data_IF_308039652888
#
_entry.id   IF_308039652888
#
_cell.length_a   1.000
_cell.length_b   1.000
_cell.length_c   1.000
_cell.angle_alpha   90.00
_cell.angle_beta   90.00
_cell.angle_gamma   90.00
#
_symmetry.space_group_name_H-M   'P 1'
#
loop_
_entity.id
_entity.type
_entity.pdbx_description
1 polymer ?
#
# COMPACT_ATOMS: atom_id res chain seq x y z
N UNK A 1 26.70 17.91 4.38
CA UNK A 1 26.28 16.61 5.41
C UNK A 1 25.58 16.37 4.60
N UNK A 2 25.55 14.67 4.10
CA UNK A 2 24.35 13.89 3.07
C UNK A 2 23.44 13.39 4.29
N UNK A 3 22.21 13.89 4.71
CA UNK A 3 21.36 13.11 5.12
C UNK A 3 20.98 11.86 5.36
N UNK A 4 21.19 11.44 6.15
CA UNK A 4 20.71 9.22 6.25
C UNK A 4 19.84 9.91 6.85
N UNK A 5 18.48 9.06 5.94
CA UNK A 5 16.76 8.96 6.68
C UNK A 5 16.90 7.42 7.03
N UNK A 6 15.99 7.34 8.55
CA UNK A 6 15.97 6.02 9.17
C UNK A 6 14.26 5.77 8.56
N UNK A 7 13.92 5.14 8.61
CA UNK A 7 12.97 4.59 7.98
C UNK A 7 11.87 3.47 8.44
N UNK A 8 10.41 3.53 9.06
CA UNK A 8 10.40 2.01 9.52
C UNK A 8 10.02 1.11 7.97
N UNK A 9 9.77 1.98 7.01
CA UNK A 9 9.84 0.95 5.50
C UNK A 9 10.78 1.66 4.93
N UNK A 10 11.33 0.87 3.70
CA UNK A 10 12.51 1.23 2.71
C UNK A 10 11.87 2.42 1.68
N UNK A 11 10.35 1.92 1.31
CA UNK A 11 9.63 2.82 0.30
C UNK A 11 9.64 4.15 0.84
N UNK A 12 9.11 4.37 2.05
CA UNK A 12 9.26 5.98 2.81
C UNK A 12 10.76 6.39 2.82
N UNK A 13 11.65 5.79 2.85
CA UNK A 13 13.17 6.54 2.98
C UNK A 13 13.35 6.28 1.26
N UNK A 14 12.60 6.08 0.35
CA UNK A 14 12.69 6.50 -0.77
C UNK A 14 11.71 7.33 -1.10
N UNK A 15 10.62 7.64 -1.22
CA UNK A 15 9.88 9.12 -0.74
C UNK A 15 10.81 10.33 -0.42
N UNK A 16 11.74 9.94 0.63
CA UNK A 16 12.15 11.04 1.40
C UNK A 16 13.61 11.89 0.39
N UNK A 17 13.89 10.57 -0.30
CA UNK A 17 14.88 10.68 -0.82
C UNK A 17 14.44 11.20 -2.37
N UNK A 18 13.50 10.85 -2.73
CA UNK A 18 13.21 11.55 -3.99
C UNK A 18 13.11 12.39 -3.67
N UNK A 19 11.86 13.27 -2.81
CA UNK A 19 11.67 14.83 -2.15
C UNK A 19 12.82 15.88 -2.55
N UNK A 20 13.95 15.22 -1.62
CA UNK A 20 15.19 15.84 -1.80
C UNK A 20 15.51 16.43 -3.22
N UNK A 21 15.92 15.47 -3.83
CA UNK A 21 16.13 15.13 -5.42
C UNK A 21 15.19 16.46 -5.89
N UNK A 22 13.93 16.28 -5.57
CA UNK A 22 12.99 17.28 -6.21
C UNK A 22 13.39 18.84 -5.57
N UNK A 23 14.22 18.76 -4.74
CA UNK A 23 14.11 20.60 -4.00
C UNK A 23 12.94 20.44 -2.56
N UNK A 24 12.46 19.02 -2.36
CA UNK A 24 11.66 19.41 -0.54
C UNK A 24 12.48 18.69 -0.04
N UNK A 25 13.21 19.04 1.15
CA UNK A 25 14.37 18.07 1.87
C UNK A 25 13.71 17.86 3.51
N UNK A 26 13.09 17.42 3.38
CA UNK A 26 13.18 16.87 5.24
C UNK A 26 14.20 16.85 5.70
N UNK A 27 14.54 17.83 6.87
CA UNK A 27 15.86 17.83 7.52
C UNK A 27 15.58 17.85 8.72
N UNK A 28 14.34 17.84 9.74
CA UNK A 28 14.42 17.91 10.90
C UNK A 28 13.07 17.57 11.56
N UNK A 29 12.73 16.52 12.41
CA UNK A 29 11.38 16.10 13.08
C UNK A 29 11.83 16.75 14.47
N UNK A 30 10.57 17.31 15.55
CA UNK A 30 10.51 16.96 16.77
C UNK A 30 9.08 16.33 17.25
N UNK A 31 9.28 15.87 18.27
CA UNK A 31 7.47 15.25 19.00
C UNK A 31 6.13 15.84 18.24
N UNK A 32 6.46 16.98 17.71
CA UNK A 32 4.86 17.86 17.54
C UNK A 32 5.23 18.45 15.98
N UNK A 33 6.60 18.41 15.45
CA UNK A 33 7.04 19.45 14.37
C UNK A 33 7.65 18.31 13.09
N UNK A 34 7.77 18.62 12.10
CA UNK A 34 8.61 18.81 10.75
C UNK A 34 8.84 20.39 10.34
N UNK A 35 10.39 19.95 9.63
CA UNK A 35 10.54 20.76 9.39
C UNK A 35 11.32 20.54 7.76
N UNK A 36 10.63 21.10 6.50
CA UNK A 36 11.13 21.49 5.02
C UNK A 36 12.19 22.56 4.75
N UNK A 37 13.13 21.90 4.33
CA UNK A 37 13.52 22.84 3.06
C UNK A 37 13.01 22.89 1.76
N UNK A 38 12.39 24.14 1.37
CA UNK A 38 12.10 24.44 -0.35
C UNK A 38 13.50 24.68 -0.81
N UNK A 39 13.24 24.66 -1.92
CA UNK A 39 14.04 24.70 -3.13
C UNK A 39 13.49 25.05 -4.62
N UNK A 40 13.25 26.18 -4.68
CA UNK A 40 12.20 26.43 -5.69
C UNK A 40 13.37 26.57 -6.96
N UNK A 41 12.73 26.03 -8.09
CA UNK A 41 13.76 25.59 -8.93
C UNK A 41 14.22 26.80 -10.00
N UNK A 42 14.32 28.09 -9.57
CA UNK A 42 14.67 29.33 -10.14
C UNK A 42 15.40 30.54 -9.64
N UNK A 43 15.11 30.43 -8.46
CA UNK A 43 15.72 31.29 -7.59
C UNK A 43 17.06 30.96 -6.77
N UNK A 44 16.95 30.01 -6.58
CA UNK A 44 18.52 28.97 -5.51
C UNK A 44 18.01 29.66 -3.98
N UNK A 45 16.77 30.44 -3.53
CA UNK A 45 16.63 30.47 -2.89
C UNK A 45 16.25 28.95 -1.68
N UNK A 46 16.10 29.25 -0.50
CA UNK A 46 15.86 28.14 0.03
C UNK A 46 15.00 28.60 1.03
N UNK A 47 13.80 28.19 1.54
CA UNK A 47 12.52 28.55 2.62
C UNK A 47 12.31 27.56 3.38
N UNK A 48 12.55 27.61 4.73
CA UNK A 48 12.41 26.64 5.66
C UNK A 48 10.93 26.84 6.17
N UNK A 49 10.27 25.87 6.05
CA UNK A 49 8.95 25.60 6.39
C UNK A 49 8.50 24.52 7.61
N UNK A 50 8.17 24.96 9.00
CA UNK A 50 7.50 24.04 9.80
C UNK A 50 6.00 23.43 9.73
N UNK A 51 5.91 22.17 9.72
CA UNK A 51 4.80 21.90 9.91
C UNK A 51 4.21 20.90 11.07
N UNK A 52 3.44 21.49 11.90
CA UNK A 52 2.76 21.12 13.06
C UNK A 52 1.99 19.75 12.85
N UNK A 53 2.23 18.75 13.06
CA UNK A 53 2.24 17.54 13.70
C UNK A 53 1.18 17.26 14.08
N UNK A 54 -0.31 17.50 14.04
CA UNK A 54 -1.53 17.44 14.91
C UNK A 54 -2.17 15.86 15.18
N UNK A 55 -2.29 15.29 14.30
CA UNK A 55 -2.48 13.79 14.33
C UNK A 55 -1.99 12.76 13.59
N UNK A 56 -1.03 11.51 13.74
CA UNK A 56 -0.68 10.52 12.73
C UNK A 56 -1.90 9.51 13.50
N UNK A 57 -2.64 9.19 11.89
CA UNK A 57 -3.12 7.94 11.74
C UNK A 57 -2.59 6.85 11.09
N UNK A 58 -2.11 6.04 12.15
CA UNK A 58 -0.64 5.03 11.79
C UNK A 58 -1.67 3.85 10.81
N UNK A 59 -0.48 3.09 9.82
CA UNK A 59 -0.91 2.51 8.91
C UNK A 59 -1.24 0.53 9.60
N UNK A 60 -2.25 0.31 9.30
CA UNK A 60 -2.70 -0.96 9.67
C UNK A 60 -3.30 -2.04 8.34
N UNK A 61 -2.70 -3.21 8.50
CA UNK A 61 -3.02 -4.05 7.62
C UNK A 61 -4.63 -4.44 7.42
N UNK A 62 -5.55 -4.18 8.09
CA UNK A 62 -6.94 -3.71 7.84
C UNK A 62 -7.24 -2.60 7.42
N UNK A 63 -6.91 -1.65 7.64
CA UNK A 63 -7.42 -0.20 7.04
C UNK A 63 -6.42 0.27 5.45
N UNK A 64 -5.20 -0.46 5.51
CA UNK A 64 -4.26 -0.49 4.06
C UNK A 64 -3.77 1.00 3.79
N UNK A 65 -4.12 2.13 4.62
CA UNK A 65 -3.45 3.50 4.76
C UNK A 65 -2.63 3.96 5.80
N UNK A 66 -2.45 5.19 5.98
CA UNK A 66 -1.98 6.01 6.65
C UNK A 66 -2.59 7.23 6.06
N UNK A 67 -2.43 8.42 7.47
CA UNK A 67 -2.81 9.60 7.23
C UNK A 67 -1.78 10.39 8.16
N UNK A 68 -1.41 11.62 8.19
CA UNK A 68 -1.29 12.48 8.97
C UNK A 68 -1.94 14.02 8.77
N UNK A 69 -2.11 14.77 9.88
CA UNK A 69 -3.02 16.36 10.01
C UNK A 69 -2.37 16.31 10.53
N UNK A 70 -1.68 17.85 9.35
CA UNK A 70 -0.74 18.39 9.79
C UNK A 70 -1.28 20.16 9.71
N UNK A 71 -0.69 21.09 10.71
CA UNK A 71 -1.17 22.73 10.37
C UNK A 71 0.26 23.58 9.98
N UNK A 72 0.30 23.82 8.76
CA UNK A 72 0.74 24.86 8.34
C UNK A 72 1.32 26.06 9.23
N UNK A 73 2.65 27.27 8.01
CA UNK A 73 2.83 28.16 9.37
C UNK A 73 1.62 29.31 9.09
N UNK A 74 0.89 29.13 7.91
CA UNK A 74 -0.30 30.09 7.67
C UNK A 74 -1.52 29.86 8.15
N UNK A 75 -1.70 28.47 9.24
CA UNK A 75 -2.74 28.38 10.42
C UNK A 75 -3.44 27.00 9.72
N UNK A 76 -3.36 26.90 8.29
CA UNK A 76 -4.20 25.85 7.43
C UNK A 76 -4.05 24.50 7.77
N UNK A 77 -5.47 23.71 8.67
CA UNK A 77 -5.07 22.11 8.70
C UNK A 77 -4.99 21.67 7.50
N UNK A 78 -4.00 20.74 7.07
CA UNK A 78 -3.92 20.04 5.73
C UNK A 78 -3.95 18.23 6.45
N UNK A 79 -4.96 17.59 6.06
CA UNK A 79 -5.26 15.86 6.25
C UNK A 79 -4.52 15.19 5.26
N UNK A 80 -3.36 14.30 5.21
CA UNK A 80 -2.56 14.02 4.01
C UNK A 80 -2.83 12.48 3.93
N UNK A 81 -3.07 11.87 3.11
CA UNK A 81 -3.54 10.06 3.19
C UNK A 81 -2.70 9.80 1.64
N UNK A 82 -1.87 8.73 2.50
CA UNK A 82 -1.22 7.67 1.54
C UNK A 82 -1.74 6.40 2.02
N UNK A 83 -2.01 5.05 0.96
CA UNK A 83 -1.98 4.00 0.67
C UNK A 83 -2.77 3.44 -0.40
N UNK A 84 -3.24 2.19 -0.28
CA UNK A 84 -3.50 1.55 -1.44
C UNK A 84 -4.40 2.10 -2.67
N UNK A 85 -4.67 2.44 -3.75
CA UNK A 85 -5.02 2.53 -4.54
C UNK A 85 -6.85 2.53 -4.91
N UNK A 86 -6.97 1.30 -4.39
CA UNK A 86 -8.42 1.03 -4.65
C UNK A 86 -9.19 1.59 -2.89
N UNK A 87 -8.63 1.63 -1.94
CA UNK A 87 -8.89 2.39 -0.86
C UNK A 87 -8.90 3.94 -0.55
N UNK A 88 -7.70 4.53 -1.13
CA UNK A 88 -7.80 5.70 -1.78
C UNK A 88 -9.24 6.13 -2.65
N UNK A 89 -9.50 5.46 -3.73
CA UNK A 89 -10.16 5.81 -4.74
C UNK A 89 -11.72 6.02 -4.22
N UNK A 90 -12.04 5.26 -3.36
CA UNK A 90 -13.22 5.26 -2.71
C UNK A 90 -13.38 5.90 -1.70
N UNK A 91 -12.51 6.70 -1.22
CA UNK A 91 -12.64 8.35 0.03
C UNK A 91 -12.35 9.32 -0.54
N UNK A 92 -12.07 9.30 -2.32
CA UNK A 92 -12.24 10.59 -3.14
C UNK A 92 -13.66 11.20 -2.83
N UNK A 93 -13.67 12.60 -3.24
CA UNK A 93 -14.70 13.43 -3.37
C UNK A 93 -15.12 13.55 -4.50
N UNK A 94 -16.69 14.08 -5.02
CA UNK A 94 -16.56 14.01 -6.27
C UNK A 94 -16.25 15.15 -7.28
N UNK A 95 -15.68 16.07 -6.50
CA UNK A 95 -14.42 17.08 -7.15
C UNK A 95 -13.55 16.80 -6.96
N UNK A 96 -12.82 15.66 -6.01
CA UNK A 96 -11.60 15.02 -5.82
C UNK A 96 -10.80 14.36 -7.02
N UNK A 97 -11.57 13.96 -8.00
CA UNK A 97 -11.60 12.88 -9.12
C UNK A 97 -11.39 13.26 -9.72
N UNK A 98 -10.35 14.82 -10.58
CA UNK A 98 -10.15 15.28 -11.40
C UNK A 98 -8.88 14.11 -12.33
N UNK A 99 -8.20 13.98 -12.10
CA UNK A 99 -6.96 13.21 -12.38
C UNK A 99 -7.42 11.21 -12.25
N UNK A 100 -8.39 11.34 -11.56
CA UNK A 100 -8.84 9.49 -11.32
C UNK A 100 -8.02 8.63 -12.33
N UNK A 101 -8.73 8.84 -14.07
CA UNK A 101 -8.85 8.21 -14.59
C UNK A 101 -7.43 8.31 -15.46
N UNK A 102 -6.21 8.57 -15.51
CA UNK A 102 -4.87 8.84 -16.02
C UNK A 102 -4.06 8.11 -14.85
N UNK A 103 -4.10 8.12 -13.66
CA UNK A 103 -3.84 8.30 -12.46
C UNK A 103 -4.22 6.53 -12.01
N UNK A 104 -5.77 6.03 -12.23
CA UNK A 104 -5.36 4.66 -12.52
C UNK A 104 -4.48 3.85 -13.52
N UNK A 105 -4.99 4.31 -14.64
CA UNK A 105 -4.10 3.65 -15.71
C UNK A 105 -2.25 3.59 -15.54
N UNK A 106 -1.71 4.44 -14.85
CA UNK A 106 -0.65 4.63 -14.39
C UNK A 106 -0.32 4.01 -13.47
N UNK A 107 -1.32 3.38 -12.64
CA UNK A 107 -1.01 2.68 -11.17
C UNK A 107 -1.53 0.81 -11.90
N UNK A 108 -2.18 1.09 -12.68
CA UNK A 108 -1.96 -0.98 -13.34
C UNK A 108 -1.00 -0.76 -14.22
N UNK A 109 0.03 0.03 -14.98
CA UNK A 109 0.96 0.01 -15.78
C UNK A 109 2.37 -0.14 -14.78
N UNK A 110 2.36 0.40 -13.60
CA UNK A 110 3.26 0.59 -12.60
C UNK A 110 3.35 -0.81 -11.59
N UNK A 111 2.24 -1.67 -11.63
CA UNK A 111 1.94 -2.34 -11.32
C UNK A 111 2.29 -3.86 -12.19
N UNK A 112 1.95 -3.69 -13.45
CA UNK A 112 2.35 -4.94 -14.51
C UNK A 112 4.16 -4.67 -14.58
N UNK A 113 4.45 -3.32 -14.11
CA UNK A 113 5.64 -3.26 -14.23
C UNK A 113 7.16 -3.70 -12.83
N UNK A 114 5.71 -4.52 -11.85
CA UNK A 114 6.15 -5.38 -10.63
C UNK A 114 6.72 -3.92 -9.64
N UNK A 115 6.33 -2.69 -9.86
CA UNK A 115 6.84 -1.59 -8.63
C UNK A 115 5.28 -1.62 -7.70
N UNK A 116 6.21 -1.53 -6.45
CA UNK A 116 5.12 -1.24 -5.41
C UNK A 116 4.26 0.39 -5.70
N UNK A 117 2.90 0.32 -5.68
CA UNK A 117 2.41 1.46 -6.25
C UNK A 117 1.77 1.38 -4.27
N UNK A 118 1.29 3.60 -4.36
CA UNK A 118 0.32 3.78 -3.58
C UNK A 118 -0.07 5.19 -3.95
N UNK A 119 -1.53 5.02 -3.97
CA UNK A 119 -1.85 6.29 -4.21
C UNK A 119 -2.33 7.83 -3.18
N UNK A 120 -2.07 8.81 -3.25
CA UNK A 120 -1.86 9.91 -2.70
C UNK A 120 -3.56 10.53 -2.86
N UNK A 121 -3.67 11.53 -1.43
CA UNK A 121 -4.95 11.78 -1.40
C UNK A 121 -4.42 12.98 -0.51
N UNK A 122 -5.58 14.27 -0.10
CA UNK A 122 -5.45 15.10 1.00
C UNK A 122 -6.54 15.85 0.32
N UNK A 123 -7.03 16.55 2.17
CA UNK A 123 -7.78 17.94 2.18
C UNK A 123 -7.86 18.66 2.67
N UNK A 124 -8.03 19.68 3.15
CA UNK A 124 -8.09 20.72 3.79
C UNK A 124 -9.21 20.42 4.74
N UNK A 125 -9.12 21.00 5.92
CA UNK A 125 -9.87 20.63 7.12
C UNK A 125 -10.46 22.28 7.66
N UNK A 126 -11.21 22.53 8.01
CA UNK A 126 -11.66 23.45 8.65
C UNK A 126 -11.18 23.37 10.29
N UNK A 127 -11.49 24.74 10.63
CA UNK A 127 -10.99 24.05 12.27
C UNK A 127 -11.65 23.90 13.11
N UNK A 128 -13.15 24.39 12.54
CA UNK A 128 -14.41 23.51 14.25
C UNK A 128 -14.62 22.12 13.47
N UNK A 129 -14.03 21.45 12.20
CA UNK A 129 -14.33 20.52 11.30
C UNK A 129 -13.50 19.36 12.69
N UNK A 130 -12.21 19.84 12.43
CA UNK A 130 -10.52 19.43 12.90
C UNK A 130 -10.67 19.52 14.90
N UNK A 131 -11.58 20.15 15.45
CA UNK A 131 -11.57 20.52 16.64
C UNK A 131 -12.97 19.18 16.91
N UNK A 132 -13.59 19.31 16.35
CA UNK A 132 -15.06 18.57 16.76
C UNK A 132 -14.43 16.78 16.68
N UNK A 133 -13.93 16.12 15.55
CA UNK A 133 -13.31 15.12 15.41
C UNK A 133 -12.10 15.23 16.21
N UNK A 134 -11.16 15.84 16.28
CA UNK A 134 -10.04 15.26 17.89
C UNK A 134 -10.82 15.07 18.84
N UNK A 135 -11.88 15.81 19.46
CA UNK A 135 -12.35 15.71 20.42
C UNK A 135 -13.03 14.71 20.64
N UNK A 136 -13.51 14.09 19.71
CA UNK A 136 -14.17 12.52 20.00
C UNK A 136 -12.33 11.36 19.84
N UNK A 137 -11.79 11.84 18.98
CA UNK A 137 -11.23 10.69 18.59
C UNK A 137 -10.26 10.95 19.68
N UNK A 138 -9.69 11.62 20.52
CA UNK A 138 -8.73 11.78 21.75
C UNK A 138 -9.79 10.75 23.08
N UNK A 139 -11.02 10.92 22.68
CA UNK A 139 -11.90 9.80 24.16
C UNK A 139 -11.94 8.31 23.54
N UNK A 140 -11.82 8.58 22.46
CA UNK A 140 -11.71 7.20 21.76
C UNK A 140 -10.24 6.63 21.87
N UNK A 141 -9.01 7.64 22.01
CA UNK A 141 -7.35 6.77 22.60
C UNK A 141 -7.54 6.59 23.72
N UNK A 142 -8.19 7.35 24.41
CA UNK A 142 -8.15 7.47 26.03
C UNK A 142 -9.25 6.08 26.65
N UNK A 143 -9.87 5.88 25.47
CA UNK A 143 -10.67 4.55 26.32
C UNK A 143 -10.03 3.56 26.41
N UNK A 144 -10.68 2.66 27.23
CA UNK A 144 -10.30 1.49 28.04
C UNK A 144 -10.97 0.05 27.88
N UNK A 145 -10.50 -0.82 26.86
CA UNK A 145 -11.09 -1.53 26.83
C UNK A 145 -11.05 -2.03 24.91
N UNK A 146 -11.46 -3.35 25.23
CA UNK A 146 -11.38 -4.12 23.63
C UNK A 146 -11.97 -3.59 22.35
N UNK A 147 -13.18 -2.70 22.92
CA UNK A 147 -13.78 -1.68 21.58
C UNK A 147 -12.79 -0.51 21.17
N UNK A 148 -11.56 -0.16 22.03
CA UNK A 148 -10.61 0.63 21.67
C UNK A 148 -10.54 0.81 19.96
N UNK A 149 -10.08 -0.34 19.66
CA UNK A 149 -9.24 -0.23 18.34
C UNK A 149 -9.96 -0.25 16.81
N UNK A 150 -11.42 -0.28 17.35
CA UNK A 150 -12.50 -0.34 16.67
C UNK A 150 -13.09 1.05 16.39
N UNK A 151 -13.16 1.72 17.60
CA UNK A 151 -13.72 2.93 18.21
C UNK A 151 -12.24 4.20 17.53
N UNK A 152 -11.16 3.63 17.13
CA UNK A 152 -10.39 4.55 16.93
C UNK A 152 -10.07 4.48 15.11
N UNK A 153 -10.41 3.07 14.99
CA UNK A 153 -10.90 2.89 13.44
C UNK A 153 -12.13 3.88 12.78
N UNK A 154 -13.36 3.47 13.77
CA UNK A 154 -14.38 4.49 13.20
C UNK A 154 -13.96 6.15 13.21
N UNK A 155 -12.86 6.35 14.01
CA UNK A 155 -12.61 7.57 14.15
C UNK A 155 -12.10 8.25 12.92
N UNK A 156 -10.72 7.52 12.61
CA UNK A 156 -10.04 7.49 11.31
C UNK A 156 -10.83 7.98 10.05
N UNK A 157 -11.92 6.41 9.79
CA UNK A 157 -12.68 6.12 8.78
C UNK A 157 -13.90 7.67 8.18
N UNK A 158 -14.03 8.40 9.93
CA UNK A 158 -14.78 9.52 9.81
C UNK A 158 -13.87 10.41 8.84
N UNK A 159 -12.70 10.85 9.14
CA UNK A 159 -11.86 11.83 8.68
C UNK A 159 -11.53 11.93 7.51
N UNK A 160 -11.20 10.43 7.22
CA UNK A 160 -10.56 10.42 5.68
C UNK A 160 -11.58 10.37 4.50
N UNK A 161 -12.11 10.66 4.35
CA UNK A 161 -13.39 11.48 3.48
C UNK A 161 -13.31 12.47 2.52
N UNK A 162 -13.91 12.77 1.42
CA UNK A 162 -14.17 13.20 0.43
C UNK A 162 -12.41 13.97 0.24
N UNK A 163 -11.46 13.45 0.27
CA UNK A 163 -10.27 13.08 -0.13
C UNK A 163 -9.84 14.38 -1.69
N UNK A 164 -9.47 14.95 -2.33
CA UNK A 164 -8.45 14.94 -3.42
C UNK A 164 -7.31 14.54 -3.79
N UNK A 165 -7.82 13.63 -5.24
CA UNK A 165 -6.85 12.91 -5.43
C UNK A 165 -5.43 13.62 -5.84
N UNK A 166 -4.25 13.70 -5.75
CA UNK A 166 -2.97 14.52 -6.03
C UNK A 166 -2.32 13.73 -7.21
N UNK A 167 -2.57 12.42 -6.61
CA UNK A 167 -1.44 11.55 -7.75
C UNK A 167 -0.88 10.05 -6.77
N UNK A 168 0.32 9.34 -7.84
CA UNK A 168 0.50 8.25 -7.10
C UNK A 168 2.16 8.44 -7.01
N UNK A 169 2.83 7.12 -6.62
CA UNK A 169 4.15 6.56 -6.07
C UNK A 169 4.16 5.48 -6.76
N UNK A 170 5.45 4.86 -7.45
CA UNK A 170 5.77 3.92 -7.80
C UNK A 170 7.28 3.70 -7.48
N UNK A 171 7.73 2.35 -6.46
CA UNK A 171 8.76 2.33 -5.81
C UNK A 171 9.09 0.60 -6.37
N UNK A 172 10.71 0.76 -6.53
CA UNK A 172 10.83 -1.00 -7.19
C UNK A 172 11.62 -1.15 -6.33
N UNK A 173 10.78 -2.41 -5.87
CA UNK A 173 11.00 -3.40 -4.87
C UNK A 173 12.54 -4.15 -4.69
N UNK A 174 13.47 -3.61 -4.44
CA UNK A 174 14.89 -4.27 -4.80
C UNK A 174 14.94 -5.34 -3.83
N UNK A 175 14.92 -6.81 -4.39
CA UNK A 175 15.09 -7.75 -3.03
C UNK A 175 16.87 -7.63 -2.13
N UNK A 176 16.92 -7.79 -1.35
CA UNK A 176 17.56 -7.43 -0.83
C UNK A 176 18.66 -8.69 -1.02
N UNK A 177 20.22 -8.23 -0.96
CA UNK A 177 21.34 -9.02 -1.31
C UNK A 177 21.54 -10.82 -0.80
N UNK A 178 21.57 -11.54 -1.86
CA UNK A 178 21.68 -13.10 -1.54
C UNK A 178 20.51 -13.53 -1.21
N UNK A 179 19.43 -13.01 -1.66
CA UNK A 179 17.63 -13.47 -1.45
C UNK A 179 17.49 -14.35 -2.51
N UNK A 180 17.80 -14.16 -3.68
CA UNK A 180 17.92 -15.20 -5.11
C UNK A 180 18.36 -16.58 -4.70
N UNK A 181 19.78 -16.51 -3.87
CA UNK A 181 20.76 -17.32 -4.03
C UNK A 181 20.69 -17.58 -3.04
N UNK A 182 19.58 -17.46 -1.75
CA UNK A 182 19.47 -17.99 -0.40
C UNK A 182 17.61 -19.49 -0.96
N UNK A 183 16.98 -18.26 -1.44
CA UNK A 183 15.71 -19.43 -1.85
C UNK A 183 16.20 -20.34 -2.45
N UNK A 184 17.12 -20.25 -3.82
CA UNK A 184 17.56 -21.58 -4.59
C UNK A 184 18.48 -22.60 -3.88
N UNK A 185 18.63 -22.08 -3.21
CA UNK A 185 19.46 -23.20 -1.66
C UNK A 185 18.84 -23.76 -1.32
N UNK A 186 18.02 -22.91 -0.40
CA UNK A 186 16.94 -23.58 0.16
C UNK A 186 15.72 -24.54 -0.68
N UNK A 187 15.26 -24.38 -1.58
CA UNK A 187 14.72 -25.21 -2.46
C UNK A 187 15.41 -26.41 -3.30
N UNK A 188 16.59 -26.32 -3.47
CA UNK A 188 17.10 -27.54 -3.91
C UNK A 188 17.56 -28.23 -2.83
N UNK A 189 17.88 -27.99 -1.26
CA UNK A 189 17.57 -28.69 -0.19
C UNK A 189 16.55 -29.14 -0.25
N UNK A 190 15.28 -29.12 -1.05
CA UNK A 190 14.24 -30.02 -0.91
C UNK A 190 12.85 -29.20 0.06
N UNK A 191 13.03 -27.98 0.72
CA UNK A 191 12.31 -27.26 1.42
C UNK A 191 11.50 -26.70 0.67
N UNK A 192 9.72 -26.55 0.89
CA UNK A 192 8.95 -25.85 0.56
C UNK A 192 9.01 -24.62 1.17
N UNK A 193 8.81 -23.65 -0.03
CA UNK A 193 8.58 -21.99 0.50
C UNK A 193 7.50 -21.21 0.29
N UNK A 194 6.81 -20.96 1.12
CA UNK A 194 5.68 -20.18 1.02
C UNK A 194 5.68 -18.41 1.41
N UNK A 195 5.28 -17.77 0.08
CA UNK A 195 5.64 -16.31 0.31
C UNK A 195 3.53 -15.70 0.41
N UNK A 196 4.01 -15.65 1.41
CA UNK A 196 2.06 -14.62 1.80
C UNK A 196 2.82 -13.10 1.88
N UNK A 197 1.72 -12.42 0.86
CA UNK A 197 1.99 -11.27 0.98
C UNK A 197 0.87 -10.46 0.68
N UNK A 198 0.54 -9.13 1.25
CA UNK A 198 -0.39 -7.94 0.77
C UNK A 198 -0.46 -7.30 -0.36
N UNK A 199 0.30 -7.89 -1.21
CA UNK A 199 0.76 -6.81 -2.85
C UNK A 199 -0.11 -7.88 -3.30
N UNK A 200 -0.57 -6.91 -4.88
CA UNK A 200 -1.13 -7.42 -5.88
C UNK A 200 -0.76 -8.66 -6.32
N UNK A 201 -1.36 -9.27 -7.12
CA UNK A 201 -1.14 -10.95 -7.66
C UNK A 201 0.30 -11.15 -8.83
N UNK A 202 -0.36 -9.88 -9.31
CA UNK A 202 0.96 -9.39 -10.47
C UNK A 202 2.60 -8.90 -10.10
N UNK A 203 2.35 -8.35 -8.57
CA UNK A 203 3.42 -7.84 -8.16
C UNK A 203 4.09 -9.13 -7.41
N UNK A 204 3.69 -10.06 -6.95
CA UNK A 204 3.43 -11.18 -5.84
C UNK A 204 4.41 -12.06 -6.99
N UNK A 205 3.90 -12.36 -7.87
CA UNK A 205 4.19 -12.75 -9.22
C UNK A 205 6.09 -12.84 -9.97
N UNK A 206 5.75 -11.06 -9.99
CA UNK A 206 6.92 -10.55 -10.32
C UNK A 206 8.55 -10.81 -9.46
N UNK A 207 7.98 -10.50 -7.86
CA UNK A 207 9.08 -10.59 -7.09
C UNK A 207 9.31 -12.18 -7.03
N UNK A 208 8.24 -13.35 -6.78
CA UNK A 208 8.50 -14.39 -7.21
C UNK A 208 9.90 -14.55 -8.26
N UNK A 209 9.56 -14.30 -9.74
CA UNK A 209 10.17 -14.73 -10.41
C UNK A 209 11.90 -13.78 -10.11
N UNK A 210 11.80 -12.76 -9.68
CA UNK A 210 12.95 -11.77 -9.37
C UNK A 210 13.41 -12.86 -8.18
N UNK A 211 13.34 -13.39 -7.42
CA UNK A 211 14.01 -14.14 -6.22
C UNK A 211 14.42 -15.64 -6.26
N UNK A 212 13.44 -16.01 -7.63
CA UNK A 212 14.07 -17.73 -7.90
C UNK A 212 13.36 -18.07 -7.35
N UNK A 213 12.06 -17.59 -6.50
CA UNK A 213 11.11 -18.75 -6.08
C UNK A 213 9.95 -19.36 -7.28
N UNK A 214 9.95 -18.48 -8.47
CA UNK A 214 9.21 -19.11 -9.96
C UNK A 214 10.22 -18.77 -11.05
N UNK A 215 10.15 -19.78 -11.74
CA UNK A 215 11.57 -20.08 -12.11
C UNK A 215 10.58 -20.48 -13.84
N UNK A 216 11.51 -20.02 -14.60
CA UNK A 216 11.14 -20.27 -16.13
C UNK A 216 11.12 -21.80 -16.43
N UNK A 217 10.12 -22.56 -16.60
CA UNK A 217 9.71 -24.05 -16.63
C UNK A 217 8.70 -24.20 -15.48
N UNK A 218 8.60 -23.99 -14.77
CA UNK A 218 7.46 -24.05 -13.80
C UNK A 218 6.49 -23.72 -14.29
N UNK A 219 5.14 -24.83 -14.29
CA UNK A 219 4.22 -24.55 -14.46
C UNK A 219 3.14 -23.98 -12.93
N UNK A 220 2.81 -22.80 -13.70
CA UNK A 220 1.51 -21.85 -12.64
C UNK A 220 0.37 -22.18 -12.40
N UNK A 221 -0.14 -22.96 -11.50
CA UNK A 221 -1.42 -23.05 -11.04
C UNK A 221 -1.82 -21.69 -10.50
N UNK A 222 -3.21 -21.09 -11.18
CA UNK A 222 -3.57 -19.83 -10.51
C UNK A 222 -5.15 -20.28 -10.17
N UNK A 223 -5.53 -19.92 -9.34
CA UNK A 223 -6.49 -19.96 -8.22
C UNK A 223 -7.53 -18.66 -7.66
N UNK A 224 -8.03 -18.26 -8.80
CA UNK A 224 -8.60 -16.84 -8.29
C UNK A 224 -9.95 -16.78 -7.91
N UNK A 225 -10.93 -16.14 -7.33
CA UNK A 225 -12.01 -16.20 -7.00
C UNK A 225 -12.26 -15.26 -8.04
N UNK A 226 -13.97 -15.34 -8.92
CA UNK A 226 -15.22 -14.29 -9.59
C UNK A 226 -15.45 -14.00 -8.98
N UNK A 227 -15.05 -12.52 -9.49
CA UNK A 227 -16.31 -11.27 -8.26
C UNK A 227 -17.67 -11.60 -8.87
N UNK A 228 -18.15 -11.89 -7.84
CA UNK A 228 -19.87 -11.78 -8.92
C UNK A 228 -20.39 -10.16 -7.83
N UNK A 229 -20.84 -10.19 -9.30
CA UNK A 229 -21.37 -8.53 -9.82
C UNK A 229 -22.97 -8.96 -8.65
N UNK A 230 -23.32 -8.89 -7.43
CA UNK A 230 -24.29 -8.88 -6.37
C UNK A 230 -23.95 -10.08 -5.24
N UNK A 231 -24.43 -9.17 -4.11
CA UNK A 231 -23.99 -10.01 -2.76
C UNK A 231 -24.82 -11.23 -2.58
N UNK A 232 -25.68 -11.98 -3.60
CA UNK A 232 -26.33 -13.04 -3.08
C UNK A 232 -25.53 -14.04 -2.12
N UNK A 233 -26.83 -15.40 -1.56
CA UNK A 233 -26.32 -16.53 -1.71
C UNK A 233 -25.66 -17.41 -2.30
N UNK A 234 -26.47 -17.29 -3.72
CA UNK A 234 -26.12 -17.74 -5.09
C UNK A 234 -24.94 -17.28 -5.41
N UNK A 235 -24.36 -16.41 -5.25
CA UNK A 235 -22.99 -15.77 -5.74
C UNK A 235 -22.01 -16.81 -4.88
N UNK A 236 -21.93 -16.65 -3.58
CA UNK A 236 -21.14 -17.78 -3.01
C UNK A 236 -21.04 -18.96 -3.15
N UNK A 237 -21.98 -19.50 -3.51
CA UNK A 237 -22.02 -20.88 -3.90
C UNK A 237 -21.21 -21.08 -5.50
N UNK A 238 -21.93 -20.25 -6.15
CA UNK A 238 -20.48 -20.22 -7.22
C UNK A 238 -19.36 -20.16 -7.35
N UNK A 239 -18.77 -19.22 -6.77
CA UNK A 239 -17.72 -18.95 -6.04
C UNK A 239 -16.61 -19.61 -5.80
N UNK A 240 -17.59 -20.51 -4.62
CA UNK A 240 -16.75 -22.03 -4.10
C UNK A 240 -17.09 -22.94 -5.16
N UNK A 241 -17.71 -23.19 -6.20
CA UNK A 241 -17.58 -24.43 -7.19
C UNK A 241 -16.46 -23.66 -8.23
N UNK A 242 -16.48 -22.57 -8.26
CA UNK A 242 -15.45 -22.07 -9.28
C UNK A 242 -14.12 -22.71 -8.96
N UNK A 243 -14.04 -22.21 -7.35
CA UNK A 243 -12.67 -22.57 -6.81
C UNK A 243 -12.42 -23.84 -6.46
N UNK A 244 -13.24 -24.69 -6.13
CA UNK A 244 -13.27 -26.19 -6.47
C UNK A 244 -13.27 -26.72 -7.86
N UNK A 245 -13.58 -26.52 -8.62
CA UNK A 245 -13.24 -26.86 -10.30
C UNK A 245 -11.68 -26.48 -10.58
N UNK A 246 -11.17 -25.14 -10.19
CA UNK A 246 -10.42 -24.92 -10.49
C UNK A 246 -8.53 -25.78 -9.68
N UNK A 247 -9.31 -25.96 -8.39
CA UNK A 247 -8.50 -26.90 -7.67
C UNK A 247 -8.34 -28.13 -8.03
N UNK A 248 -9.46 -28.74 -8.68
CA UNK A 248 -9.69 -30.06 -9.23
C UNK A 248 -9.02 -30.38 -10.52
N UNK A 249 -8.74 -29.72 -11.60
CA UNK A 249 -8.25 -29.30 -12.39
C UNK A 249 -6.27 -29.31 -12.06
N UNK A 250 -6.47 -28.56 -11.13
CA UNK A 250 -4.78 -27.96 -11.00
C UNK A 250 -4.11 -29.34 -10.05
N UNK A 251 -5.27 -30.19 -9.31
CA UNK A 251 -4.80 -31.86 -9.28
C UNK A 251 -4.48 -32.85 -10.37
N UNK A 252 -5.11 -32.54 -11.00
CA UNK A 252 -5.22 -33.68 -12.14
C UNK A 252 -4.09 -33.20 -12.97
N UNK A 253 -3.80 -31.77 -13.01
CA UNK A 253 -2.85 -31.51 -14.06
C UNK A 253 -1.11 -32.06 -13.21
N UNK A 254 -1.41 -32.06 -11.90
CA UNK A 254 0.10 -32.70 -11.01
C UNK A 254 -0.27 -34.19 -11.56
N UNK A 255 -1.04 -35.25 -11.45
CA UNK A 255 -1.48 -36.18 -11.60
C UNK A 255 -1.27 -36.92 -12.91
N UNK A 256 -1.20 -36.24 -14.17
CA UNK A 256 -1.16 -36.72 -15.45
C UNK A 256 0.02 -35.81 -15.93
N UNK A 257 1.01 -35.34 -14.98
CA UNK A 257 2.45 -35.13 -15.46
C UNK A 257 3.16 -36.24 -15.27
N UNK A 258 3.95 -36.82 -16.17
CA UNK A 258 4.98 -37.93 -16.41
C UNK A 258 6.45 -37.81 -16.07
N UNK A 259 6.60 -35.93 -16.18
CA UNK A 259 8.38 -35.78 -16.21
C UNK A 259 8.33 -35.64 -14.32
N UNK A 260 9.24 -36.45 -13.59
CA UNK A 260 9.45 -36.62 -12.66
C UNK A 260 10.58 -35.20 -12.19
N UNK A 261 10.99 -34.19 -12.79
CA UNK A 261 11.36 -32.62 -13.09
C UNK A 261 10.06 -31.74 -13.17
N UNK A 262 9.23 -32.23 -13.35
CA UNK A 262 8.17 -31.10 -13.52
C UNK A 262 8.11 -30.13 -12.30
N UNK A 263 8.20 -29.19 -12.81
CA UNK A 263 7.90 -28.09 -11.43
C UNK A 263 6.94 -27.43 -11.30
N UNK A 264 6.56 -26.84 -10.16
CA UNK A 264 4.64 -26.56 -10.40
C UNK A 264 5.05 -25.35 -9.22
N UNK A 265 4.35 -24.05 -9.43
CA UNK A 265 3.90 -23.08 -8.59
C UNK A 265 2.47 -22.92 -8.34
N UNK A 266 2.16 -22.60 -7.28
CA UNK A 266 0.96 -22.34 -6.48
C UNK A 266 0.53 -21.10 -6.64
N UNK A 267 -0.19 -20.36 -6.95
CA UNK A 267 -0.39 -18.71 -6.59
C UNK A 267 -1.93 -19.15 -6.67
N UNK A 268 -2.34 -18.07 -5.73
CA UNK A 268 -3.72 -17.98 -5.03
C UNK A 268 -4.07 -16.39 -4.47
N UNK A 269 -4.98 -15.87 -5.39
CA UNK A 269 -5.54 -14.43 -5.08
C UNK A 269 -5.90 -14.35 -3.50
N UNK A 270 -5.26 -13.22 -2.91
CA UNK A 270 -5.57 -13.06 -1.38
C UNK A 270 -7.31 -13.00 -1.46
N UNK A 271 -7.94 -12.31 -2.68
CA UNK A 271 -9.56 -13.04 -2.42
C UNK A 271 -10.34 -13.92 -2.30
N UNK A 272 -9.02 -15.13 -2.50
CA UNK A 272 -9.90 -16.67 -2.43
C UNK A 272 -9.71 -17.21 -1.54
N UNK A 273 -8.70 -16.56 -0.65
CA UNK A 273 -8.17 -17.22 0.63
C UNK A 273 -9.46 -16.73 2.03
#
# INVERSE_FOLDING_TARGET
>A
GKYTYEAESPDEASFLAAAREFGFEFFKRTQSSVFIRERFSGSGEIVEREYKVLNLLEFTSKRKRMSVIVRDEEGQILLLCKGADSIIFERLAKNGKTYLGPTTRHLTEYGEAGLRTLALGYRKLDEEEYTAWNTEFLKAKTSIGSDRDELLETGSDMIEKDLILIGATAVEDKLQKGVPQCIDKLAQAGLKLWVLTGDKMETAINIGFACSLLRQGMRQICITSINPDGGSQDSKRVVKENILNQLTKAVQMVKLEKDPHAAFALIIDGKTL
#
